data_IF_962720709879
#
_entry.id   IF_962720709879
#
_cell.length_a   1.000
_cell.length_b   1.000
_cell.length_c   1.000
_cell.angle_alpha   90.00
_cell.angle_beta   90.00
_cell.angle_gamma   90.00
#
_symmetry.space_group_name_H-M   'P 1'
#
loop_
_entity.id
_entity.type
_entity.pdbx_description
1 polymer ?
#
# COMPACT_ATOMS: atom_id res chain seq x y z
N UNK A 1 -29.64 -17.96 0.52
CA UNK A 1 -30.38 -17.26 -0.17
C UNK A 1 -29.34 -15.68 -0.30
N UNK A 2 -29.57 -15.65 -2.13
CA UNK A 2 -28.71 -14.44 -2.80
C UNK A 2 -28.98 -13.22 -1.59
N UNK A 3 -27.70 -12.76 -1.61
CA UNK A 3 -27.21 -11.52 -0.76
C UNK A 3 -26.82 -10.72 -1.85
N UNK A 4 -27.35 -9.53 -2.48
CA UNK A 4 -27.22 -8.92 -3.68
C UNK A 4 -25.63 -8.08 -3.38
N UNK A 5 -25.11 -8.28 -4.76
CA UNK A 5 -23.99 -7.66 -4.76
C UNK A 5 -24.26 -6.21 -4.97
N UNK A 6 -23.84 -5.25 -4.60
CA UNK A 6 -23.94 -3.66 -4.97
C UNK A 6 -22.97 -3.92 -6.49
N UNK A 7 -23.31 -3.80 -7.45
CA UNK A 7 -22.67 -3.17 -8.87
C UNK A 7 -22.00 -2.05 -8.87
N UNK A 8 -20.92 -1.17 -8.64
CA UNK A 8 -20.38 -0.15 -8.24
C UNK A 8 -19.76 0.07 -9.86
N UNK A 9 -20.88 0.46 -10.50
CA UNK A 9 -20.60 1.13 -11.83
C UNK A 9 -19.22 2.15 -12.03
N UNK A 10 -18.43 1.53 -12.19
CA UNK A 10 -17.16 2.81 -12.52
C UNK A 10 -17.39 2.83 -14.32
N UNK A 11 -17.78 4.27 -13.99
CA UNK A 11 -18.02 5.20 -15.45
C UNK A 11 -16.55 5.66 -15.67
N UNK A 12 -16.53 5.13 -16.96
CA UNK A 12 -14.70 5.70 -17.43
C UNK A 12 -15.80 6.40 -18.20
N UNK A 13 -15.56 7.59 -17.38
CA UNK A 13 -15.77 8.57 -18.37
C UNK A 13 -14.44 9.45 -18.62
N UNK A 14 -13.68 9.72 -19.95
CA UNK A 14 -13.00 10.39 -20.38
C UNK A 14 -12.16 11.18 -19.22
N UNK A 15 -10.83 10.88 -19.29
CA UNK A 15 -10.03 11.38 -18.81
C UNK A 15 -9.64 13.33 -19.14
N UNK A 16 -10.40 14.33 -18.93
CA UNK A 16 -10.27 15.30 -18.94
C UNK A 16 -9.40 15.68 -17.77
N UNK A 17 -8.11 15.91 -18.25
CA UNK A 17 -6.94 16.34 -17.21
C UNK A 17 -7.30 17.95 -17.29
N UNK A 18 -7.94 18.77 -16.89
CA UNK A 18 -7.79 19.95 -16.58
C UNK A 18 -6.68 20.46 -16.41
N UNK A 19 -6.49 21.64 -17.10
CA UNK A 19 -5.30 22.11 -17.27
C UNK A 19 -4.28 22.62 -15.79
N UNK A 20 -5.15 22.52 -14.96
CA UNK A 20 -5.07 23.30 -13.80
C UNK A 20 -4.48 21.97 -13.20
N UNK A 21 -4.27 20.97 -13.28
CA UNK A 21 -3.48 19.56 -12.85
C UNK A 21 -1.98 19.77 -12.94
N UNK A 22 -1.77 20.28 -14.28
CA UNK A 22 -0.28 20.45 -14.71
C UNK A 22 0.38 21.50 -13.67
N UNK A 23 -0.49 22.68 -12.98
CA UNK A 23 0.28 24.09 -11.79
C UNK A 23 0.32 23.10 -10.57
N UNK A 24 -0.70 21.84 -10.11
CA UNK A 24 -0.38 20.77 -8.82
C UNK A 24 0.48 19.52 -9.31
N UNK A 25 1.73 19.51 -9.89
CA UNK A 25 2.96 18.73 -10.22
C UNK A 25 2.28 17.30 -10.10
N UNK A 26 1.33 16.63 -11.26
CA UNK A 26 0.88 15.19 -11.12
C UNK A 26 2.05 14.20 -11.36
N UNK A 27 1.86 12.88 -10.48
CA UNK A 27 2.69 11.90 -11.09
C UNK A 27 2.22 10.28 -11.27
N UNK A 28 2.30 9.75 -11.89
CA UNK A 28 2.38 8.28 -11.25
C UNK A 28 3.64 7.50 -11.13
N UNK A 29 3.15 6.36 -10.71
CA UNK A 29 4.78 5.30 -10.20
C UNK A 29 3.99 4.08 -9.83
N UNK A 30 5.45 3.41 -9.41
CA UNK A 30 5.50 2.17 -9.21
C UNK A 30 6.07 1.41 -7.93
N UNK A 31 6.13 0.77 -7.42
CA UNK A 31 7.04 -0.06 -6.70
C UNK A 31 7.14 -1.45 -6.34
N UNK A 32 7.92 -1.91 -5.99
CA UNK A 32 8.19 -3.61 -6.12
C UNK A 32 9.05 -3.71 -4.46
N UNK A 33 8.51 -4.57 -3.47
CA UNK A 33 9.65 -4.51 -2.17
C UNK A 33 9.10 -6.12 -2.10
N UNK A 34 9.81 -5.72 -0.94
CA UNK A 34 9.39 -6.89 0.92
C UNK A 34 7.88 -6.42 2.04
N UNK A 35 7.10 -7.08 2.04
CA UNK A 35 6.56 -7.28 3.38
C UNK A 35 6.87 -8.01 4.07
N UNK A 36 6.57 -6.89 5.71
CA UNK A 36 6.83 -7.97 6.66
C UNK A 36 5.54 -8.33 7.65
N UNK A 37 5.29 -8.73 7.78
CA UNK A 37 4.31 -9.26 8.64
C UNK A 37 4.80 -9.78 10.11
N UNK A 38 3.92 -9.33 11.37
CA UNK A 38 4.22 -9.39 12.81
C UNK A 38 2.82 -9.50 12.69
N UNK A 39 2.87 -10.82 13.30
CA UNK A 39 1.44 -11.44 13.86
C UNK A 39 1.85 -11.72 15.38
N UNK A 40 0.91 -11.20 15.93
CA UNK A 40 0.52 -12.40 17.49
C UNK A 40 -1.15 -12.75 17.73
N UNK A 41 -0.78 -14.18 17.39
CA UNK A 41 -2.09 -14.54 17.72
C UNK A 41 -2.32 -15.26 18.97
N UNK A 42 -2.83 -14.13 20.17
CA UNK A 42 -3.85 -14.18 21.03
C UNK A 42 -5.10 -14.85 20.88
N UNK A 43 -4.98 -16.11 21.54
CA UNK A 43 -6.66 -17.17 21.37
C UNK A 43 -6.42 -18.22 20.69
N UNK A 44 -4.98 -18.70 20.63
CA UNK A 44 -4.60 -20.09 20.24
C UNK A 44 -4.06 -20.95 21.57
N UNK A 45 -4.57 -21.44 22.45
CA UNK A 45 -4.04 -22.10 23.56
C UNK A 45 -3.04 -22.33 23.95
N UNK A 46 -1.90 -21.50 24.54
CA UNK A 46 -0.54 -22.21 24.80
C UNK A 46 0.82 -22.20 24.42
N UNK A 47 0.98 -21.15 23.25
CA UNK A 47 2.99 -20.45 22.50
C UNK A 47 1.92 -19.30 21.63
N UNK A 48 3.22 -18.01 22.01
CA UNK A 48 3.05 -16.96 21.47
C UNK A 48 3.62 -17.57 20.43
N UNK A 49 2.92 -17.35 19.33
CA UNK A 49 3.41 -17.79 17.62
C UNK A 49 4.49 -16.10 16.66
N UNK A 50 5.59 -16.08 16.73
CA UNK A 50 5.63 -15.20 15.84
C UNK A 50 6.40 -15.64 14.30
N UNK A 51 5.74 -15.78 13.57
CA UNK A 51 5.97 -15.57 12.00
C UNK A 51 6.56 -13.96 11.70
N UNK A 52 7.86 -14.50 11.29
CA UNK A 52 8.76 -13.55 10.81
C UNK A 52 9.01 -14.11 8.90
N UNK A 53 8.00 -14.16 8.04
CA UNK A 53 7.94 -13.95 6.78
C UNK A 53 7.70 -12.72 5.82
N UNK A 54 8.82 -12.91 5.03
CA UNK A 54 9.05 -11.25 4.27
C UNK A 54 8.34 -12.25 2.83
N UNK A 55 7.49 -11.32 2.28
CA UNK A 55 6.96 -11.71 0.73
C UNK A 55 7.33 -10.66 0.00
N UNK A 56 7.37 -10.82 -1.36
CA UNK A 56 7.69 -9.72 -2.09
C UNK A 56 6.26 -9.22 -2.54
N UNK A 57 5.79 -7.71 -2.40
CA UNK A 57 4.59 -7.28 -2.64
C UNK A 57 4.97 -6.26 -3.78
N UNK A 58 4.02 -5.23 -4.51
CA UNK A 58 4.00 -4.55 -5.60
C UNK A 58 2.83 -3.59 -5.16
N UNK A 59 3.12 -2.30 -5.48
CA UNK A 59 2.22 -1.20 -5.78
C UNK A 59 2.51 -0.22 -6.38
N UNK A 60 1.15 0.30 -6.87
CA UNK A 60 0.79 1.20 -7.92
C UNK A 60 0.06 2.45 -7.38
N UNK A 61 0.42 3.90 -8.02
CA UNK A 61 0.44 4.70 -7.32
C UNK A 61 0.28 5.86 -8.08
N UNK A 62 -1.00 7.09 -7.88
CA UNK A 62 -0.51 8.29 -8.76
C UNK A 62 -0.84 9.40 -7.58
N UNK A 63 -0.17 10.71 -7.83
CA UNK A 63 -0.48 11.75 -6.68
C UNK A 63 -0.41 13.22 -7.61
N UNK A 64 -1.13 14.24 -6.74
CA UNK A 64 -0.88 15.49 -7.16
C UNK A 64 -0.87 16.49 -5.81
N UNK A 65 -0.28 17.62 -6.18
CA UNK A 65 0.22 17.84 -5.10
C UNK A 65 1.20 19.41 -5.79
N UNK A 66 1.04 20.32 -4.64
CA UNK A 66 2.06 21.53 -5.52
C UNK A 66 2.53 22.17 -3.80
N UNK A 67 4.03 22.76 -4.21
CA UNK A 67 4.49 23.25 -2.77
C UNK A 67 5.29 21.95 -2.23
N UNK A 68 4.93 21.91 -0.93
CA UNK A 68 5.17 21.04 -0.14
C UNK A 68 4.23 19.84 0.41
N UNK A 69 3.26 19.80 -0.23
CA UNK A 69 2.21 19.35 -0.04
C UNK A 69 1.45 18.57 -0.69
N UNK A 70 0.98 17.34 -1.00
CA UNK A 70 -0.18 17.03 -2.02
C UNK A 70 -1.04 15.54 -1.40
N UNK A 71 -1.50 15.22 -2.41
CA UNK A 71 -2.25 13.83 -2.23
C UNK A 71 -1.58 12.41 -2.94
N UNK A 72 -1.71 11.21 -2.46
CA UNK A 72 -1.23 10.39 -2.76
C UNK A 72 -2.18 9.19 -2.82
N UNK A 73 -2.51 8.57 -4.11
CA UNK A 73 -3.43 7.29 -3.77
C UNK A 73 -3.50 6.23 -4.74
N UNK A 74 -3.04 4.82 -3.87
CA UNK A 74 -2.39 3.82 -4.48
C UNK A 74 -3.59 1.93 -4.66
N UNK A 75 -2.95 1.45 -5.48
CA UNK A 75 -3.35 0.05 -5.30
C UNK A 75 -2.27 -0.94 -4.72
N UNK A 76 -2.28 -1.41 -3.75
CA UNK A 76 -1.33 -2.71 -3.83
C UNK A 76 -1.70 -3.91 -3.36
N UNK A 77 -0.54 -4.97 -3.59
CA UNK A 77 -0.36 -6.48 -3.34
C UNK A 77 0.91 -6.21 -2.44
N UNK A 78 0.10 -6.83 -0.97
CA UNK A 78 1.37 -7.17 -0.10
C UNK A 78 2.00 -8.47 0.10
N UNK A 79 1.17 -9.03 -1.51
CA UNK A 79 1.79 -10.98 -1.34
C UNK A 79 0.95 -11.63 -0.54
N UNK A 80 1.26 -12.55 -0.43
CA UNK A 80 1.13 -14.21 0.50
C UNK A 80 1.99 -14.53 1.45
N UNK A 81 1.65 -14.46 2.43
CA UNK A 81 2.11 -15.16 3.53
C UNK A 81 1.57 -16.70 3.93
N UNK A 82 2.42 -17.76 3.93
CA UNK A 82 1.77 -18.81 4.25
C UNK A 82 2.71 -19.76 5.57
N UNK A 83 2.14 -20.69 6.28
CA UNK A 83 2.56 -20.97 7.35
C UNK A 83 1.93 -22.31 7.98
N UNK A 84 2.85 -22.86 8.11
CA UNK A 84 2.36 -24.33 8.86
C UNK A 84 2.23 -25.07 10.20
N UNK A 85 1.12 -25.01 10.86
CA UNK A 85 1.11 -25.50 12.34
C UNK A 85 0.31 -26.94 12.55
N UNK A 86 0.94 -27.95 13.42
CA UNK A 86 -0.06 -28.93 13.76
C UNK A 86 -0.40 -29.73 11.87
N UNK A 87 -0.30 -29.80 11.07
CA UNK A 87 -0.27 -30.52 9.78
C UNK A 87 -1.29 -29.45 9.11
N UNK A 88 -1.68 -28.01 9.85
CA UNK A 88 -2.46 -27.45 9.03
C UNK A 88 -1.65 -26.05 8.44
N UNK A 89 -2.33 -26.00 7.18
CA UNK A 89 -1.78 -25.01 6.49
C UNK A 89 -2.58 -24.28 6.31
N UNK A 90 -1.52 -23.26 6.48
CA UNK A 90 -2.46 -21.35 6.51
C UNK A 90 -1.59 -20.30 5.46
N UNK A 91 -2.58 -20.08 4.82
CA UNK A 91 -2.20 -19.05 4.07
C UNK A 91 -3.15 -17.28 4.00
N UNK A 92 -2.61 -16.19 4.13
CA UNK A 92 -2.65 -15.10 4.27
C UNK A 92 -2.62 -14.35 3.10
N UNK A 93 -3.19 -13.53 2.34
CA UNK A 93 -3.12 -12.72 1.08
C UNK A 93 -3.40 -11.58 1.33
N UNK A 94 -2.95 -10.16 0.94
CA UNK A 94 -3.21 -8.94 1.56
C UNK A 94 -3.43 -8.14 0.53
N UNK A 95 -4.47 -7.26 -0.05
CA UNK A 95 -4.49 -6.57 -1.40
C UNK A 95 -5.26 -5.11 -0.54
N UNK A 96 -5.24 -4.27 -1.23
CA UNK A 96 -5.95 -3.06 -1.12
C UNK A 96 -5.67 -1.90 -1.55
N UNK A 97 -6.61 -0.74 -1.37
CA UNK A 97 -6.26 0.73 -1.95
C UNK A 97 -6.07 1.52 -0.60
N UNK A 98 -5.08 2.52 -0.92
CA UNK A 98 -4.58 3.42 0.08
C UNK A 98 -5.00 5.15 -0.25
N UNK A 99 -5.34 6.01 0.36
CA UNK A 99 -5.39 7.36 0.33
C UNK A 99 -4.74 7.97 1.20
N UNK A 100 -3.37 9.04 0.82
CA UNK A 100 -2.82 9.59 1.86
C UNK A 100 -2.43 10.82 2.05
N UNK A 101 -2.20 11.85 2.49
CA UNK A 101 -1.43 13.39 2.69
C UNK A 101 -0.28 13.00 2.36
N UNK A 102 0.70 13.63 1.30
CA UNK A 102 2.11 13.74 1.30
C UNK A 102 2.97 14.92 1.66
N UNK A 103 3.95 14.90 2.60
CA UNK A 103 4.50 16.21 2.50
C UNK A 103 6.19 15.61 1.80
N UNK A 104 6.60 16.87 0.97
CA UNK A 104 7.68 16.68 0.80
C UNK A 104 8.46 17.68 1.09
N UNK A 105 9.94 17.49 1.20
CA UNK A 105 11.21 18.46 1.01
C UNK A 105 12.39 18.18 -0.24
N UNK A 106 12.72 19.24 -1.01
CA UNK A 106 13.67 18.74 -2.39
C UNK A 106 14.50 19.82 -1.68
N UNK A 107 15.81 19.10 -2.17
CA UNK A 107 17.15 19.89 -1.94
C UNK A 107 18.22 19.52 -3.43
N UNK A 108 17.53 20.15 -4.11
CA UNK A 108 18.04 19.72 -5.73
C UNK A 108 17.56 18.35 -6.18
N UNK A 109 18.28 17.58 -6.39
CA UNK A 109 17.50 16.53 -7.27
C UNK A 109 17.01 15.44 -6.49
N UNK A 110 17.54 15.74 -4.95
CA UNK A 110 17.21 14.75 -3.80
C UNK A 110 15.93 15.04 -3.36
N UNK A 111 14.70 14.29 -3.15
CA UNK A 111 13.75 14.55 -2.32
C UNK A 111 13.59 13.56 -1.27
N UNK A 112 13.27 14.03 0.28
CA UNK A 112 12.65 13.44 0.92
C UNK A 112 11.13 13.90 0.99
N UNK A 113 10.26 12.32 1.56
CA UNK A 113 8.85 12.85 1.94
C UNK A 113 8.34 11.67 2.79
N UNK A 114 7.11 12.28 3.73
CA UNK A 114 6.38 11.55 4.51
C UNK A 114 4.75 11.53 4.13
N UNK A 115 4.24 10.30 4.62
CA UNK A 115 3.04 10.50 4.30
C UNK A 115 2.37 9.71 5.09
N UNK A 116 0.94 10.20 5.68
CA UNK A 116 -0.22 9.46 6.17
C UNK A 116 -1.47 10.18 5.81
N UNK A 117 -2.66 8.26 6.18
CA UNK A 117 -3.38 8.39 5.71
C UNK A 117 -4.19 6.95 5.91
N UNK A 118 -5.07 6.56 5.14
CA UNK A 118 -5.90 5.32 5.26
C UNK A 118 -5.87 4.51 4.61
N UNK A 119 -6.07 3.11 4.49
CA UNK A 119 -5.28 1.61 3.97
C UNK A 119 -6.49 0.99 3.85
N UNK A 120 -7.37 0.93 2.80
CA UNK A 120 -8.43 -0.08 2.89
C UNK A 120 -7.68 -1.17 2.12
N UNK A 121 -7.80 -2.47 3.35
CA UNK A 121 -7.31 -3.50 3.32
C UNK A 121 -8.35 -4.66 3.31
N UNK A 122 -8.11 -5.78 2.13
CA UNK A 122 -8.95 -6.61 1.86
C UNK A 122 -7.82 -8.30 2.11
N UNK A 123 -8.17 -8.92 3.31
CA UNK A 123 -7.33 -10.32 3.88
C UNK A 123 -8.25 -11.59 3.56
N UNK A 124 -7.94 -12.09 2.51
CA UNK A 124 -8.25 -13.34 1.99
C UNK A 124 -7.61 -14.77 2.98
N UNK A 125 -7.80 -14.95 3.69
CA UNK A 125 -7.75 -16.21 4.28
C UNK A 125 -7.64 -17.61 3.57
N UNK A 126 -6.79 -18.60 3.94
CA UNK A 126 -7.27 -19.96 3.45
C UNK A 126 -6.60 -20.65 4.60
N UNK A 127 -7.50 -22.19 4.69
CA UNK A 127 -6.98 -23.13 5.85
C UNK A 127 -7.01 -24.71 4.92
N UNK A 128 -6.37 -25.14 4.83
CA UNK A 128 -6.33 -26.65 4.42
C UNK A 128 -6.75 -26.60 3.06
N UNK A 129 -6.57 -25.55 2.18
CA UNK A 129 -6.94 -24.77 0.76
C UNK A 129 -8.44 -24.75 0.71
N UNK A 130 -8.80 -24.73 2.33
CA UNK A 130 -10.07 -24.46 2.13
C UNK A 130 -10.56 -22.30 2.20
N UNK A 131 -10.88 -21.68 1.58
CA UNK A 131 -10.97 -20.13 1.74
C UNK A 131 -12.09 -20.03 2.90
N UNK A 132 -11.26 -19.16 3.56
CA UNK A 132 -12.20 -18.43 4.93
C UNK A 132 -13.16 -17.31 3.84
N UNK A 133 -13.84 -16.18 4.80
CA UNK A 133 -14.76 -15.53 4.57
C UNK A 133 -13.81 -13.87 4.45
N UNK A 134 -13.59 -13.66 3.22
CA UNK A 134 -12.83 -12.36 3.23
C UNK A 134 -13.43 -10.94 4.03
N UNK A 135 -12.18 -10.53 4.78
CA UNK A 135 -11.90 -9.82 5.77
C UNK A 135 -11.84 -8.40 5.01
N UNK A 136 -12.26 -7.04 5.04
CA UNK A 136 -12.18 -5.75 4.57
C UNK A 136 -11.85 -5.05 5.59
N UNK A 137 -11.13 -4.47 5.93
CA UNK A 137 -11.04 -3.40 7.02
C UNK A 137 -10.47 -2.11 6.62
N UNK A 138 -10.57 -0.96 7.40
CA UNK A 138 -9.75 -0.17 6.98
C UNK A 138 -8.98 0.54 8.15
N UNK A 139 -7.71 0.69 7.96
CA UNK A 139 -6.51 0.86 9.00
C UNK A 139 -5.94 2.18 8.78
N UNK A 140 -5.45 2.44 9.69
CA UNK A 140 -4.10 4.07 9.77
C UNK A 140 -2.95 3.30 9.49
N UNK A 141 -2.43 4.57 7.94
CA UNK A 141 -1.24 3.88 7.45
C UNK A 141 0.05 5.84 7.58
N UNK A 142 1.07 4.81 7.40
CA UNK A 142 2.21 6.09 7.60
C UNK A 142 3.42 5.52 6.63
N UNK A 143 3.98 6.42 6.22
CA UNK A 143 5.24 6.40 5.64
C UNK A 143 6.29 6.91 5.51
N UNK A 144 7.98 6.86 5.30
CA UNK A 144 8.93 7.67 4.90
C UNK A 144 9.36 7.19 3.85
N UNK A 145 9.93 8.34 3.32
CA UNK A 145 11.19 7.96 2.20
C UNK A 145 11.95 8.87 1.44
N UNK A 146 12.79 8.61 0.49
CA UNK A 146 13.59 9.59 0.29
C UNK A 146 13.89 8.91 -1.58
N UNK A 147 14.05 10.12 -2.37
CA UNK A 147 14.11 9.84 -3.89
C UNK A 147 15.06 10.59 -4.76
N UNK A 148 15.46 10.28 -5.92
CA UNK A 148 15.99 11.22 -6.59
C UNK A 148 15.00 11.50 -7.99
N UNK A 149 14.92 12.83 -8.19
CA UNK A 149 14.29 13.05 -9.19
C UNK A 149 15.06 13.92 -10.45
N UNK A 150 15.09 12.95 -11.78
CA UNK A 150 15.73 12.97 -12.82
C UNK A 150 15.18 13.41 -13.83
N UNK A 151 15.15 15.21 -13.92
CA UNK A 151 13.57 15.89 -15.33
C UNK A 151 12.20 15.16 -15.24
N UNK A 152 11.65 14.29 -15.31
CA UNK A 152 10.37 13.61 -15.94
C UNK A 152 10.46 11.83 -15.06
N UNK A 153 11.10 11.49 -14.29
CA UNK A 153 11.83 10.57 -13.94
C UNK A 153 11.75 10.64 -12.32
N UNK A 154 11.45 9.74 -11.58
CA UNK A 154 12.28 9.81 -10.41
C UNK A 154 12.35 8.56 -9.96
N UNK A 155 13.37 7.79 -8.77
CA UNK A 155 13.13 7.01 -8.56
C UNK A 155 12.80 6.76 -6.54
N UNK A 156 12.51 6.42 -6.34
CA UNK A 156 12.39 6.47 -4.77
C UNK A 156 12.58 5.48 -3.78
N UNK A 157 13.00 5.24 -2.20
CA UNK A 157 13.15 4.32 -1.55
C UNK A 157 11.76 4.43 -0.35
N UNK A 158 11.06 3.87 -0.32
CA UNK A 158 9.90 3.98 0.41
C UNK A 158 9.67 2.62 1.86
N UNK A 159 9.72 3.24 3.05
CA UNK A 159 9.12 2.92 3.86
C UNK A 159 7.55 3.09 4.43
N UNK A 160 6.84 1.97 4.76
CA UNK A 160 5.40 1.91 4.99
C UNK A 160 4.85 1.78 6.08
N UNK A 161 4.35 1.81 7.29
CA UNK A 161 3.53 1.23 8.34
C UNK A 161 1.73 1.34 7.81
N UNK A 162 1.30 -0.31 7.52
CA UNK A 162 0.32 0.54 7.33
C UNK A 162 -1.16 0.17 8.09
N UNK A 163 -0.30 -0.70 9.38
CA UNK A 163 -1.36 -1.03 10.98
C UNK A 163 -0.55 -0.89 12.10
N UNK A 164 -1.20 -0.25 12.75
CA UNK A 164 -0.15 0.08 14.05
C UNK A 164 -1.28 -0.64 15.18
N UNK A 165 -2.33 -1.51 14.94
CA UNK A 165 -2.64 -2.34 16.52
C UNK A 165 -1.86 -3.20 16.45
N UNK A 166 -1.64 -3.46 18.09
CA UNK A 166 -0.45 -4.30 18.78
C UNK A 166 -0.48 -5.79 18.40
N UNK A 167 -1.84 -6.34 17.85
CA UNK A 167 -1.75 -7.69 17.45
C UNK A 167 -1.15 -8.35 16.23
N UNK A 168 -1.27 -6.60 15.25
CA UNK A 168 -0.99 -7.12 13.74
C UNK A 168 -0.15 -6.40 12.72
N UNK A 169 1.26 -6.02 13.30
CA UNK A 169 1.96 -4.92 11.90
C UNK A 169 2.60 -5.41 11.09
N UNK A 170 1.60 -4.65 9.44
CA UNK A 170 2.30 -4.61 8.56
C UNK A 170 2.77 -3.80 8.07
N UNK A 171 3.97 -3.76 7.40
CA UNK A 171 5.02 -3.01 6.99
C UNK A 171 5.55 -3.61 5.49
N UNK A 172 5.66 -2.58 4.65
CA UNK A 172 6.33 -2.89 3.64
C UNK A 172 7.47 -1.42 3.41
N UNK A 173 8.97 -2.35 2.58
CA UNK A 173 9.97 -1.20 2.55
C UNK A 173 10.11 -1.57 0.72
N UNK A 174 9.87 -0.63 0.08
CA UNK A 174 9.81 -0.63 -1.38
C UNK A 174 10.74 0.23 -2.10
N UNK A 175 11.27 -0.23 -3.62
CA UNK A 175 12.16 0.80 -4.32
C UNK A 175 10.88 0.97 -5.54
N UNK A 176 10.97 2.27 -6.27
CA UNK A 176 10.15 2.46 -7.27
C UNK A 176 10.52 3.62 -8.35
N UNK A 177 9.84 3.56 -9.11
CA UNK A 177 9.69 4.77 -10.23
C UNK A 177 8.55 5.61 -10.35
N UNK A 178 8.76 6.84 -10.58
CA UNK A 178 7.59 7.95 -10.99
C UNK A 178 8.00 8.68 -12.26
N UNK A 179 6.96 8.69 -12.62
CA UNK A 179 6.76 9.54 -13.95
C UNK A 179 5.73 11.05 -13.78
N UNK A 180 6.81 12.34 -13.72
CA UNK A 180 5.85 13.39 -13.53
C UNK A 180 5.10 14.11 -14.73
N UNK A 181 4.53 14.73 -14.81
CA UNK A 181 3.36 14.90 -15.49
C UNK A 181 3.59 16.19 -15.14
N UNK A 182 3.89 17.58 -15.69
CA UNK A 182 3.93 19.39 -15.40
C UNK A 182 4.86 19.82 -14.91
N UNK A 183 6.21 19.06 -14.29
CA UNK A 183 7.17 19.67 -14.23
C UNK A 183 7.66 20.87 -15.67
N UNK A 184 7.86 21.74 -15.35
CA UNK A 184 8.60 22.81 -16.49
C UNK A 184 9.61 23.33 -15.24
#
# INVERSE_FOLDING_TARGET
>A
MKLKFFFLTLLFSSFFIPDNLFAQGFYIGGSVGNSFRNKSLENISGNDFIVDESTVGYKVFAGFGSGFLGLEGGYRDLGKVEGQQNSVNFETKTTGWDIAARGKISLGPVIAFGKAGIFFGNYKNTINLQPLDDEATSTFMWGLGAGVKLGMIGIRLEYESLDLSEDNKLSMLSLGGTIHLGAK
#
